data_IF_959418756276
#
_entry.id   IF_959418756276
#
_cell.length_a   1.000
_cell.length_b   1.000
_cell.length_c   1.000
_cell.angle_alpha   90.00
_cell.angle_beta   90.00
_cell.angle_gamma   90.00
#
_symmetry.space_group_name_H-M   'P 1'
#
loop_
_entity.id
_entity.type
_entity.pdbx_description
1 polymer ?
#
# COMPACT_ATOMS: atom_id res chain seq x y z
N UNK A 1 -24.92 -22.11 -4.77
CA UNK A 1 -23.16 -22.26 -4.47
C UNK A 1 -23.06 -21.21 -4.92
N UNK A 2 -21.38 -20.12 -4.46
CA UNK A 2 -21.07 -19.45 -5.07
C UNK A 2 -19.73 -19.79 -5.82
N UNK A 3 -19.47 -20.27 -6.74
CA UNK A 3 -18.04 -20.72 -7.70
C UNK A 3 -16.75 -20.02 -7.21
N UNK A 4 -15.69 -20.14 -6.43
CA UNK A 4 -14.48 -19.88 -5.81
C UNK A 4 -14.11 -18.83 -6.75
N UNK A 5 -13.96 -17.65 -6.41
CA UNK A 5 -13.33 -16.53 -7.37
C UNK A 5 -11.81 -16.62 -7.58
N UNK A 6 -10.93 -17.46 -8.74
CA UNK A 6 -9.74 -17.76 -8.73
C UNK A 6 -9.07 -16.34 -8.69
N UNK A 7 -8.14 -16.51 -7.71
CA UNK A 7 -7.41 -15.19 -7.54
C UNK A 7 -6.57 -14.70 -9.13
N UNK A 8 -6.60 -15.31 -10.13
CA UNK A 8 -6.05 -14.98 -11.44
C UNK A 8 -7.11 -14.72 -12.28
N UNK A 9 -8.25 -14.61 -11.61
CA UNK A 9 -9.50 -13.18 -12.55
C UNK A 9 -9.01 -12.00 -12.15
N UNK A 10 -8.80 -11.77 -11.16
CA UNK A 10 -8.46 -10.20 -10.96
C UNK A 10 -7.36 -9.94 -11.56
N UNK A 11 -6.67 -10.09 -12.24
CA UNK A 11 -4.84 -10.01 -13.15
C UNK A 11 -5.21 -9.69 -14.49
N UNK A 12 -6.30 -10.18 -15.01
CA UNK A 12 -6.33 -10.48 -16.75
C UNK A 12 -7.05 -9.70 -17.67
N UNK A 13 -7.87 -8.66 -16.62
CA UNK A 13 -9.08 -7.90 -17.46
C UNK A 13 -8.78 -6.59 -18.26
N UNK A 14 -7.10 -5.77 -18.30
CA UNK A 14 -7.11 -4.82 -18.49
C UNK A 14 -5.47 -4.87 -18.58
N UNK A 15 -5.88 -4.04 -20.62
CA UNK A 15 -4.28 -3.97 -20.75
C UNK A 15 -3.44 -3.49 -20.07
N UNK A 16 -2.18 -4.14 -19.79
CA UNK A 16 -1.50 -3.60 -18.45
C UNK A 16 -0.57 -2.31 -19.32
N UNK A 17 0.08 -0.88 -18.47
CA UNK A 17 0.45 -0.20 -18.89
C UNK A 17 2.23 -0.20 -18.64
N UNK A 18 2.51 0.20 -19.48
CA UNK A 18 4.24 0.44 -19.23
C UNK A 18 4.37 1.43 -18.73
N UNK A 19 5.59 1.52 -17.59
CA UNK A 19 5.59 2.65 -16.33
C UNK A 19 6.05 3.84 -17.03
N UNK A 20 6.25 4.36 -18.28
CA UNK A 20 6.63 5.62 -19.25
C UNK A 20 5.09 6.06 -19.33
N UNK A 21 4.24 5.03 -19.29
CA UNK A 21 2.58 5.50 -19.21
C UNK A 21 2.28 6.04 -17.79
N UNK A 22 2.55 5.90 -17.15
CA UNK A 22 2.26 6.35 -15.53
C UNK A 22 1.59 7.62 -15.24
N UNK A 23 0.78 8.31 -14.97
CA UNK A 23 0.51 9.40 -14.37
C UNK A 23 0.37 10.05 -12.87
N UNK A 24 0.02 8.65 -12.09
CA UNK A 24 -0.33 9.42 -10.96
C UNK A 24 0.49 8.42 -10.25
N UNK A 25 1.58 7.81 -10.30
CA UNK A 25 2.86 7.34 -9.87
C UNK A 25 4.24 7.28 -10.58
N UNK A 26 5.26 7.47 -9.74
CA UNK A 26 6.66 6.93 -10.35
C UNK A 26 7.11 5.97 -10.23
N UNK A 27 7.69 5.35 -11.34
CA UNK A 27 8.51 4.20 -11.43
C UNK A 27 9.80 4.68 -11.74
N UNK A 28 10.99 3.51 -10.95
CA UNK A 28 11.93 3.75 -11.08
C UNK A 28 12.46 2.61 -10.41
N UNK A 29 13.51 1.99 -11.42
CA UNK A 29 14.28 0.73 -11.17
C UNK A 29 15.72 1.24 -11.14
N UNK A 30 16.49 1.30 -10.22
CA UNK A 30 17.41 2.00 -10.20
C UNK A 30 18.09 0.55 -9.23
N UNK A 31 19.70 0.19 -10.10
CA UNK A 31 20.27 -0.96 -9.37
C UNK A 31 19.06 -2.06 -9.29
N UNK A 32 18.78 -2.42 -8.22
CA UNK A 32 17.97 -3.74 -8.19
C UNK A 32 17.01 -3.38 -7.17
N UNK A 33 16.65 -2.16 -7.05
CA UNK A 33 15.14 -1.99 -6.39
C UNK A 33 14.56 -0.82 -7.57
N UNK A 34 13.35 -2.09 -7.04
CA UNK A 34 11.82 -0.92 -8.08
C UNK A 34 11.50 0.01 -6.71
N UNK A 35 11.20 1.33 -7.38
CA UNK A 35 10.82 2.13 -6.56
C UNK A 35 9.45 2.79 -7.62
N UNK A 36 8.31 2.59 -6.81
CA UNK A 36 6.87 2.88 -6.61
C UNK A 36 7.09 4.02 -6.23
N UNK A 37 7.01 5.57 -6.37
CA UNK A 37 6.08 7.07 -5.33
C UNK A 37 5.36 7.58 -6.24
N UNK A 38 4.27 7.22 -4.77
CA UNK A 38 2.91 7.80 -5.11
C UNK A 38 2.56 9.00 -5.33
N UNK A 39 2.07 9.91 -6.71
CA UNK A 39 2.26 10.94 -6.95
C UNK A 39 1.33 11.29 -7.23
N UNK A 40 0.36 11.80 -6.55
CA UNK A 40 -1.25 12.27 -7.40
C UNK A 40 -1.38 13.58 -5.75
N UNK A 41 -1.64 14.64 -6.02
CA UNK A 41 -1.09 15.26 -5.35
C UNK A 41 -2.94 15.88 -5.00
N UNK A 42 -3.02 16.50 -3.83
CA UNK A 42 -2.64 16.75 -2.36
C UNK A 42 -2.62 15.51 -1.73
N UNK A 43 -3.38 14.62 -1.25
CA UNK A 43 -3.32 13.57 -1.05
C UNK A 43 -3.28 12.41 -1.17
N UNK A 44 -2.67 11.76 -2.59
CA UNK A 44 -2.17 10.55 -2.99
C UNK A 44 -3.80 9.49 -2.49
N UNK A 45 -4.93 10.55 -2.60
CA UNK A 45 -6.18 9.57 -3.07
C UNK A 45 -6.33 8.32 -4.07
N UNK A 46 -6.17 7.14 -3.46
CA UNK A 46 -6.04 5.77 -4.58
C UNK A 46 -7.94 5.81 -5.17
N UNK A 47 -7.64 6.35 -6.37
CA UNK A 47 -8.37 5.75 -7.49
C UNK A 47 -8.21 4.65 -8.43
N UNK A 48 -9.44 4.55 -9.20
CA UNK A 48 -9.44 3.18 -10.33
C UNK A 48 -7.92 3.23 -10.71
N UNK A 49 -7.59 4.34 -11.57
CA UNK A 49 -5.99 4.63 -12.58
C UNK A 49 -4.86 4.17 -11.93
N UNK A 50 -5.23 5.13 -10.57
CA UNK A 50 -3.77 4.93 -9.82
C UNK A 50 -3.26 3.54 -8.79
N UNK A 51 -4.45 2.69 -8.64
CA UNK A 51 -4.58 1.79 -7.99
C UNK A 51 -4.28 0.49 -9.33
N UNK A 52 -4.31 0.41 -10.47
CA UNK A 52 -4.30 -0.16 -12.05
C UNK A 52 -2.71 0.08 -11.74
N UNK A 53 -2.40 1.33 -12.17
CA UNK A 53 -0.63 1.64 -12.13
C UNK A 53 0.01 1.28 -10.53
N UNK A 54 -0.19 0.97 -9.65
CA UNK A 54 0.56 0.74 -8.44
C UNK A 54 0.87 -1.10 -8.96
N UNK A 55 -0.50 -1.74 -9.26
CA UNK A 55 -0.41 -3.23 -9.94
C UNK A 55 0.78 -3.15 -10.92
N UNK A 56 -0.19 -2.46 -11.58
CA UNK A 56 1.07 -3.00 -13.34
C UNK A 56 2.96 -2.62 -12.53
N UNK A 57 2.88 -1.58 -12.16
CA UNK A 57 3.95 -1.41 -11.13
C UNK A 57 4.64 -2.59 -10.63
N UNK A 58 4.10 -3.18 -9.90
CA UNK A 58 4.72 -4.19 -9.05
C UNK A 58 4.57 -4.89 -10.29
N UNK A 59 3.51 -5.70 -10.92
CA UNK A 59 4.04 -6.85 -11.88
C UNK A 59 5.52 -6.60 -13.13
N UNK A 60 5.70 -5.25 -13.42
CA UNK A 60 6.64 -5.02 -13.84
C UNK A 60 7.82 -5.57 -13.19
N UNK A 61 7.86 -4.64 -11.56
CA UNK A 61 8.90 -5.21 -11.26
C UNK A 61 9.12 -7.44 -11.03
N UNK A 62 8.05 -7.17 -10.58
CA UNK A 62 8.37 -8.87 -10.28
C UNK A 62 9.11 -9.93 -11.57
N UNK A 63 8.13 -9.12 -12.84
CA UNK A 63 8.60 -9.54 -14.26
C UNK A 63 10.57 -9.35 -14.14
N UNK A 64 10.81 -8.19 -13.94
CA UNK A 64 12.42 -7.74 -14.47
C UNK A 64 12.99 -8.58 -13.53
N UNK A 65 13.89 -9.07 -14.16
CA UNK A 65 15.81 -9.80 -13.40
C UNK A 65 16.30 -8.87 -12.58
N UNK A 66 16.46 -7.61 -12.99
CA UNK A 66 17.28 -6.85 -12.15
C UNK A 66 16.78 -6.06 -10.76
N UNK A 67 15.27 -6.31 -10.57
CA UNK A 67 14.57 -5.98 -9.61
C UNK A 67 14.65 -7.04 -8.67
N UNK A 68 15.49 -6.71 -7.52
CA UNK A 68 15.52 -7.65 -6.21
C UNK A 68 14.07 -7.46 -5.06
N UNK A 69 13.78 -5.98 -5.22
CA UNK A 69 12.91 -6.10 -4.05
C UNK A 69 12.05 -4.64 -4.66
N UNK A 70 10.98 -4.27 -4.01
CA UNK A 70 9.67 -3.10 -4.44
C UNK A 70 10.25 -2.15 -2.69
N UNK A 71 10.19 -0.80 -3.49
CA UNK A 71 9.83 -0.08 -2.56
C UNK A 71 8.57 0.79 -3.12
N UNK A 72 7.69 1.07 -1.81
CA UNK A 72 6.43 1.71 -2.53
C UNK A 72 6.51 3.60 -1.56
N UNK A 73 6.51 4.30 -2.10
CA UNK A 73 6.87 5.54 -1.19
C UNK A 73 5.99 6.61 -1.39
N UNK A 74 5.95 7.91 -1.13
CA UNK A 74 5.11 9.14 -1.66
C UNK A 74 5.62 10.28 -1.82
N UNK A 75 5.35 10.59 -2.79
CA UNK A 75 6.43 12.34 -3.07
C UNK A 75 5.52 13.77 -2.06
N UNK A 76 4.13 13.00 -1.70
CA UNK A 76 3.45 13.92 -1.08
C UNK A 76 3.97 13.96 0.16
N UNK A 77 3.40 14.83 1.46
CA UNK A 77 3.47 15.31 2.73
C UNK A 77 2.54 13.81 3.64
N UNK A 78 1.47 13.69 2.65
CA UNK A 78 0.53 12.29 3.26
C UNK A 78 1.35 11.23 2.47
N UNK A 79 1.23 10.08 2.98
CA UNK A 79 1.54 8.36 2.35
C UNK A 79 0.31 8.21 1.38
N UNK A 80 -0.83 8.19 1.74
CA UNK A 80 -2.33 8.09 1.43
C UNK A 80 -3.24 8.39 1.82
N UNK A 81 -4.21 9.41 1.61
CA UNK A 81 -5.61 10.20 1.89
C UNK A 81 -6.48 8.70 2.08
N UNK A 82 -6.32 7.43 1.60
CA UNK A 82 -7.10 6.50 1.24
C UNK A 82 -7.70 6.14 -0.11
N UNK A 83 -8.94 5.76 -0.68
CA UNK A 83 -9.31 5.57 -1.32
C UNK A 83 -9.98 6.86 -1.73
N UNK A 84 -10.25 7.36 -2.72
CA UNK A 84 -11.13 8.81 -3.55
C UNK A 84 -12.75 8.06 -3.18
N UNK A 85 -13.12 8.80 -2.64
CA UNK A 85 -14.45 8.90 -2.51
C UNK A 85 -15.44 8.83 -3.50
N UNK A 86 -15.23 9.58 -4.39
CA UNK A 86 -15.96 10.41 -6.10
C UNK A 86 -15.98 8.22 -6.50
N UNK A 87 -14.59 7.60 -6.35
CA UNK A 87 -15.16 6.51 -6.89
C UNK A 87 -16.34 5.41 -6.44
N UNK A 88 -16.91 5.74 -5.21
CA UNK A 88 -18.45 4.88 -4.42
C UNK A 88 -19.70 5.71 -4.90
N UNK A 89 -19.62 5.29 -6.54
CA UNK A 89 -20.80 5.33 -7.43
C UNK A 89 -21.51 4.27 -7.63
N UNK A 90 -22.30 3.89 -7.66
CA UNK A 90 -23.11 2.57 -8.47
C UNK A 90 -22.58 2.26 -9.74
N UNK A 91 -22.11 3.14 -10.71
CA UNK A 91 -21.15 2.43 -11.90
C UNK A 91 -19.80 2.40 -11.59
N UNK A 92 -19.06 2.74 -10.68
CA UNK A 92 -17.53 2.84 -10.58
C UNK A 92 -17.40 1.95 -9.52
N UNK A 93 -17.52 1.63 -8.37
CA UNK A 93 -17.28 1.20 -7.23
C UNK A 93 -17.04 -0.61 -7.46
N UNK A 94 -17.42 -1.47 -8.23
CA UNK A 94 -17.28 -2.30 -9.06
C UNK A 94 -15.29 -2.55 -9.44
N UNK A 95 -15.32 -1.44 -10.74
CA UNK A 95 -13.96 -1.53 -11.05
C UNK A 95 -13.22 -0.89 -9.85
N UNK A 96 -13.26 0.28 -9.46
CA UNK A 96 -12.42 0.60 -8.46
C UNK A 96 -12.12 -0.66 -7.38
N UNK A 97 -13.30 -1.46 -7.07
CA UNK A 97 -12.51 -2.38 -5.82
C UNK A 97 -11.77 -3.67 -6.78
N UNK A 98 -12.03 -3.68 -7.82
CA UNK A 98 -11.55 -5.13 -8.81
C UNK A 98 -9.92 -4.15 -8.74
N UNK A 99 -9.49 -3.33 -9.11
CA UNK A 99 -7.92 -2.52 -9.48
C UNK A 99 -7.48 -2.07 -7.70
N UNK A 100 -8.21 -2.28 -6.61
CA UNK A 100 -7.97 -2.56 -5.37
C UNK A 100 -7.36 -3.60 -5.14
N UNK A 101 -8.25 -4.61 -5.36
CA UNK A 101 -7.91 -5.74 -5.32
C UNK A 101 -6.47 -6.32 -6.04
N UNK A 102 -6.30 -5.84 -7.24
CA UNK A 102 -5.27 -6.22 -8.39
C UNK A 102 -4.11 -5.68 -7.74
N UNK A 103 -3.99 -4.41 -7.06
CA UNK A 103 -2.79 -4.02 -6.73
C UNK A 103 -2.40 -5.00 -5.00
N UNK A 104 -2.59 -5.42 -4.43
CA UNK A 104 -3.01 -6.30 -3.38
C UNK A 104 -2.33 -7.65 -3.47
N UNK A 105 -3.34 -8.50 -4.61
CA UNK A 105 -2.77 -9.25 -5.26
C UNK A 105 -1.57 -9.33 -6.49
N UNK A 106 -1.11 -8.24 -6.79
CA UNK A 106 0.41 -7.59 -7.42
C UNK A 106 1.28 -8.01 -6.49
N UNK A 107 1.08 -7.50 -5.45
CA UNK A 107 2.14 -7.71 -4.15
C UNK A 107 2.51 -8.79 -3.48
N UNK A 108 1.27 -9.93 -3.58
CA UNK A 108 1.40 -11.32 -3.08
C UNK A 108 1.77 -12.27 -4.16
N UNK A 109 1.67 -11.70 -5.28
CA UNK A 109 2.15 -13.01 -6.53
C UNK A 109 4.20 -12.30 -7.19
N UNK A 110 3.92 -11.36 -6.36
CA UNK A 110 5.47 -10.35 -7.05
C UNK A 110 6.80 -11.38 -6.95
N UNK A 111 6.58 -12.22 -5.64
CA UNK A 111 7.56 -12.85 -5.41
C UNK A 111 8.97 -12.36 -5.00
N UNK A 112 9.12 -10.81 -4.50
CA UNK A 112 9.68 -9.73 -4.16
C UNK A 112 9.13 -9.40 -2.82
N UNK A 113 10.65 -9.43 -2.08
CA UNK A 113 9.93 -8.00 -0.67
C UNK A 113 9.47 -7.06 -1.41
N UNK A 114 8.53 -6.18 -0.78
CA UNK A 114 7.88 -4.80 -0.82
C UNK A 114 7.95 -4.20 0.52
N UNK A 115 8.10 -3.32 0.58
CA UNK A 115 8.65 -2.32 1.69
C UNK A 115 7.63 -1.06 1.53
N UNK A 116 7.18 -0.65 2.55
CA UNK A 116 6.39 0.39 2.51
C UNK A 116 7.54 1.51 3.07
N UNK A 117 7.58 2.72 2.57
CA UNK A 117 7.67 4.00 3.31
C UNK A 117 6.93 4.86 3.51
N UNK A 118 6.65 5.06 4.84
CA UNK A 118 5.42 5.88 5.44
C UNK A 118 6.07 7.34 5.87
N UNK A 119 5.85 8.55 5.62
CA UNK A 119 6.70 9.77 5.75
C UNK A 119 5.21 10.92 6.76
N UNK A 120 4.06 10.04 6.39
CA UNK A 120 3.43 11.25 6.82
C UNK A 120 1.87 10.01 7.05
N UNK A 121 0.42 10.69 6.90
CA UNK A 121 -1.00 10.05 7.27
C UNK A 121 -0.77 8.56 6.29
N UNK A 122 -1.23 7.67 6.26
CA UNK A 122 -1.91 6.90 5.75
C UNK A 122 -2.75 6.22 6.07
N UNK A 123 -4.40 6.67 5.30
CA UNK A 123 -5.56 6.84 6.23
C UNK A 123 -6.47 5.44 5.16
N UNK A 124 -7.46 4.93 5.71
CA UNK A 124 -8.07 3.46 4.80
C UNK A 124 -7.47 2.88 4.27
N UNK A 125 -8.01 2.55 2.68
CA UNK A 125 -7.34 1.88 1.70
C UNK A 125 -5.88 2.33 2.09
N UNK A 126 -5.06 3.46 2.23
CA UNK A 126 -3.44 3.86 2.01
C UNK A 126 -3.00 3.30 3.37
N UNK A 127 -3.53 3.38 4.40
CA UNK A 127 -3.19 2.60 5.72
C UNK A 127 -3.45 0.88 5.51
N UNK A 128 -3.95 0.39 4.38
CA UNK A 128 -4.19 -1.03 3.83
C UNK A 128 -2.99 -1.16 3.52
N UNK A 129 -2.27 -0.26 2.29
CA UNK A 129 -1.52 -0.19 1.35
C UNK A 129 -0.09 -0.48 2.33
N UNK A 130 0.22 0.45 3.33
CA UNK A 130 0.93 0.31 4.00
C UNK A 130 1.33 -1.07 4.51
N UNK A 131 -0.04 -1.14 5.28
CA UNK A 131 -0.24 -2.57 6.51
C UNK A 131 0.46 -3.67 5.34
N UNK A 132 0.07 -4.08 4.44
CA UNK A 132 0.13 -4.82 3.65
C UNK A 132 1.55 -5.16 3.05
N UNK A 133 2.80 -4.25 3.16
CA UNK A 133 3.91 -4.72 2.96
C UNK A 133 4.94 -5.83 3.51
N UNK A 134 5.64 -6.30 3.57
CA UNK A 134 6.28 -7.57 3.98
C UNK A 134 6.55 -6.13 4.74
N UNK A 135 7.35 -5.04 4.93
CA UNK A 135 8.51 -4.51 5.55
C UNK A 135 7.99 -3.00 5.68
N UNK A 136 7.58 -2.49 6.81
CA UNK A 136 6.90 -0.85 7.31
C UNK A 136 8.18 0.19 7.66
N UNK A 137 8.70 0.92 6.90
CA UNK A 137 9.55 2.17 8.17
C UNK A 137 8.42 2.91 7.60
N UNK A 138 8.32 3.93 8.93
CA UNK A 138 7.54 5.23 9.36
C UNK A 138 8.62 6.35 9.75
N UNK A 139 7.97 7.66 9.86
CA UNK A 139 8.40 8.55 10.40
C UNK A 139 7.36 9.34 11.43
N UNK A 140 7.54 9.79 12.55
CA UNK A 140 7.01 10.29 13.57
C UNK A 140 5.50 10.91 13.29
N UNK A 141 5.65 11.44 11.67
CA UNK A 141 4.54 12.15 11.13
C UNK A 141 3.30 11.12 10.59
N UNK A 142 4.23 9.87 10.60
CA UNK A 142 2.78 8.76 9.98
C UNK A 142 1.73 8.44 11.27
N UNK A 143 0.55 8.29 11.06
CA UNK A 143 -0.54 8.16 11.35
C UNK A 143 -1.68 7.05 10.30
N UNK A 144 -1.74 5.73 11.44
CA UNK A 144 -2.55 4.99 10.83
C UNK A 144 -4.17 4.90 11.12
N UNK A 145 -4.73 4.81 10.34
CA UNK A 145 -6.41 4.98 10.37
C UNK A 145 -7.07 4.01 9.70
N UNK A 146 -8.53 3.51 10.05
CA UNK A 146 -9.61 2.95 9.30
C UNK A 146 -10.61 3.79 9.58
N UNK A 147 -10.94 5.29 8.88
CA UNK A 147 -11.96 6.12 9.57
C UNK A 147 -13.61 5.24 8.60
N UNK A 148 -13.58 3.96 8.06
CA UNK A 148 -14.41 3.25 7.23
C UNK A 148 -16.30 3.48 8.03
N UNK A 149 -15.87 3.28 9.27
CA UNK A 149 -16.88 3.10 9.68
C UNK A 149 -17.62 4.40 9.58
N UNK A 150 -17.10 5.85 9.92
CA UNK A 150 -17.76 6.83 9.95
C UNK A 150 -18.67 7.40 9.14
N UNK A 151 -18.60 6.55 7.63
CA UNK A 151 -19.23 6.49 6.39
C UNK A 151 -19.85 5.25 6.32
N UNK A 152 -20.31 4.30 7.01
CA UNK A 152 -20.83 3.06 6.70
C UNK A 152 -20.45 1.88 6.19
N UNK A 153 -19.46 2.25 6.51
CA UNK A 153 -17.92 1.02 4.87
C UNK A 153 -17.31 0.36 6.41
N UNK A 154 -17.22 -1.22 5.49
CA UNK A 154 -15.65 -1.40 6.60
C UNK A 154 -14.69 -1.89 5.68
N UNK A 155 -13.25 -1.53 6.31
CA UNK A 155 -11.99 -1.58 5.39
C UNK A 155 -12.08 -3.40 5.43
N UNK A 156 -11.91 -3.74 3.56
CA UNK A 156 -12.06 -5.08 3.68
C UNK A 156 -10.54 -5.66 3.90
N UNK A 157 -9.70 -5.36 3.41
CA UNK A 157 -8.02 -5.79 3.81
C UNK A 157 -8.03 -5.70 5.28
N UNK A 158 -7.86 -4.58 5.91
CA UNK A 158 -7.47 -4.08 6.97
C UNK A 158 -8.63 -5.41 8.07
N UNK A 159 -9.88 -5.81 7.73
CA UNK A 159 -10.53 -6.57 8.44
C UNK A 159 -9.88 -7.86 8.58
N UNK A 160 -8.97 -8.06 7.23
CA UNK A 160 -8.56 -9.63 7.25
C UNK A 160 -7.28 -9.58 7.97
N UNK A 161 -6.34 -8.56 7.57
CA UNK A 161 -4.54 -8.39 7.92
C UNK A 161 -4.54 -7.71 9.60
N UNK A 162 -4.83 -6.83 9.96
CA UNK A 162 -4.42 -6.72 11.06
C UNK A 162 -4.64 -7.51 12.19
N UNK A 163 -5.86 -8.42 12.28
CA UNK A 163 -6.45 -9.30 13.27
C UNK A 163 -4.51 -9.86 13.47
N UNK A 164 -3.96 -10.28 12.48
CA UNK A 164 -3.13 -10.83 12.37
C UNK A 164 -1.51 -10.58 13.07
N UNK A 165 -1.75 -8.99 12.97
CA UNK A 165 -0.31 -7.92 13.37
C UNK A 165 -0.69 -7.22 14.61
N UNK A 166 -1.84 -7.20 14.60
CA UNK A 166 -1.85 -6.59 16.30
C UNK A 166 -2.84 -7.06 17.14
N UNK A 167 -2.87 -8.78 16.87
CA UNK A 167 -4.30 -9.59 17.31
C UNK A 167 -5.66 -8.40 17.44
N UNK A 168 -6.73 -9.55 17.35
CA UNK A 168 -8.15 -9.04 17.30
C UNK A 168 -8.72 -8.11 18.01
N UNK A 169 -8.72 -7.72 19.08
CA UNK A 169 -9.18 -7.01 20.20
C UNK A 169 -8.44 -5.31 19.35
N UNK A 170 -7.36 -5.38 19.64
CA UNK A 170 -6.48 -4.07 18.66
C UNK A 170 -6.89 -3.97 17.34
N UNK A 171 -7.15 -4.78 16.44
CA UNK A 171 -7.45 -4.92 15.22
C UNK A 171 -9.03 -4.47 15.44
N UNK A 172 -9.89 -4.85 16.31
CA UNK A 172 -11.63 -4.46 16.46
C UNK A 172 -11.31 -3.10 16.46
N UNK A 173 -10.46 -2.97 18.14
CA UNK A 173 -10.64 -1.08 18.33
C UNK A 173 -10.37 -0.21 17.26
N UNK A 174 -9.12 -0.15 16.16
CA UNK A 174 -9.08 0.19 15.37
C UNK A 174 -10.11 0.93 14.16
N UNK A 175 -10.64 -0.80 14.02
CA UNK A 175 -11.58 -0.47 12.72
C UNK A 175 -13.01 -0.26 13.38
N UNK A 176 -13.58 -0.04 14.67
CA UNK A 176 -14.87 0.42 15.27
C UNK A 176 -14.70 1.31 15.41
N UNK A 177 -13.40 1.79 16.14
CA UNK A 177 -13.63 3.53 16.38
C UNK A 177 -13.48 4.21 15.13
N UNK A 178 -12.14 4.00 14.39
CA UNK A 178 -11.43 4.35 13.36
C UNK A 178 -10.18 5.97 13.72
N UNK A 179 -10.26 5.55 14.74
CA UNK A 179 -9.33 6.41 15.42
C UNK A 179 -7.75 6.36 15.00
N UNK A 180 -7.20 7.49 15.32
CA UNK A 180 -5.64 7.25 14.44
C UNK A 180 -4.89 6.52 15.86
N UNK A 181 -4.22 5.78 14.65
CA UNK A 181 -2.76 5.32 16.18
C UNK A 181 -1.47 5.80 15.30
N UNK A 182 -0.81 6.64 16.20
CA UNK A 182 0.18 7.16 16.11
C UNK A 182 1.64 6.12 15.44
N UNK A 183 2.35 6.49 15.06
CA UNK A 183 3.67 5.87 14.66
C UNK A 183 4.40 5.34 15.83
N UNK A 184 4.93 6.02 16.99
CA UNK A 184 5.12 4.76 18.02
C UNK A 184 4.00 3.93 18.60
N UNK A 185 2.78 4.04 18.90
CA UNK A 185 1.61 3.45 18.92
C UNK A 185 1.81 1.85 17.86
N UNK A 186 2.01 2.10 16.57
CA UNK A 186 2.02 1.01 15.52
C UNK A 186 3.10 0.47 15.90
N UNK A 187 4.16 1.02 15.89
CA UNK A 187 5.86 0.59 16.20
C UNK A 187 5.53 -0.75 17.48
N UNK A 188 4.82 -0.21 18.42
CA UNK A 188 4.79 -0.96 19.35
C UNK A 188 3.72 -2.39 20.14
N UNK A 189 2.64 -2.29 18.56
CA UNK A 189 1.55 -3.02 18.12
C UNK A 189 2.26 -3.84 17.01
N UNK A 190 3.50 -3.50 16.42
CA UNK A 190 4.07 -4.55 14.99
C UNK A 190 3.17 -4.03 14.19
N UNK A 191 3.03 -2.90 14.10
CA UNK A 191 2.20 -2.74 12.47
C UNK A 191 3.17 -2.00 11.49
N UNK A 192 4.42 -1.70 12.16
CA UNK A 192 5.64 -0.85 11.72
C UNK A 192 6.69 -1.88 12.18
N UNK A 193 7.84 -1.89 11.24
CA UNK A 193 9.09 -2.74 11.65
C UNK A 193 9.92 -1.10 12.42
N UNK A 194 10.26 0.14 11.39
CA UNK A 194 10.72 1.22 12.29
C UNK A 194 10.51 2.23 12.50
N UNK A 195 10.51 2.92 13.43
CA UNK A 195 10.42 4.04 13.53
C UNK A 195 11.51 5.36 13.20
N UNK A 196 11.84 6.12 12.46
CA UNK A 196 12.77 6.61 12.04
C UNK A 196 12.52 8.32 11.97
N UNK A 197 13.18 9.45 12.23
CA UNK A 197 13.40 10.56 12.31
C UNK A 197 13.63 10.69 10.40
N UNK A 198 13.06 11.92 10.04
CA UNK A 198 12.44 12.44 8.40
C UNK A 198 14.45 12.33 8.10
N UNK A 199 14.90 12.92 8.92
CA UNK A 199 16.45 13.05 7.98
C UNK A 199 16.87 11.69 7.78
N UNK A 200 16.53 10.45 8.62
CA UNK A 200 17.51 9.25 8.76
C UNK A 200 16.79 8.51 7.51
N UNK A 201 15.25 8.66 6.78
CA UNK A 201 14.44 7.86 6.48
C UNK A 201 15.34 6.97 4.69
N UNK A 202 15.82 8.22 4.05
CA UNK A 202 16.53 7.57 3.23
C UNK A 202 17.62 6.26 3.39
N UNK A 203 18.87 7.02 4.40
CA UNK A 203 19.60 6.01 4.68
C UNK A 203 18.98 4.54 5.36
N UNK A 204 18.42 5.03 6.13
CA UNK A 204 17.24 3.48 6.94
C UNK A 204 16.83 2.67 5.81
N UNK A 205 16.43 3.49 4.54
CA UNK A 205 15.32 2.55 3.41
C UNK A 205 16.55 1.84 2.77
N UNK A 206 18.18 2.89 2.24
CA UNK A 206 19.07 2.37 1.47
C UNK A 206 19.34 1.27 2.50
N UNK A 207 19.86 1.21 3.82
CA UNK A 207 20.38 0.17 4.83
C UNK A 207 20.05 -1.12 4.72
N UNK A 208 18.84 -0.94 4.41
CA UNK A 208 17.75 -2.33 4.70
C UNK A 208 17.65 -2.46 3.44
N UNK A 209 17.44 -2.13 2.01
CA UNK A 209 17.59 -2.54 0.66
C UNK A 209 19.37 -3.24 0.68
N UNK A 210 20.22 -2.54 1.02
CA UNK A 210 21.42 -3.15 0.99
C UNK A 210 21.36 -4.69 1.67
N UNK A 211 20.74 -4.51 2.91
CA UNK A 211 20.60 -6.10 3.62
C UNK A 211 19.80 -7.15 2.93
N UNK A 212 19.01 -7.20 1.62
CA UNK A 212 18.13 -7.62 1.14
C UNK A 212 18.35 -8.12 -0.09
N UNK A 213 19.23 -7.21 -0.79
CA UNK A 213 19.62 -7.38 -2.14
C UNK A 213 20.31 -9.09 -2.68
N UNK A 214 20.61 -9.51 -1.66
CA UNK A 214 21.51 -10.83 -1.30
C UNK A 214 20.34 -12.11 -1.44
N UNK A 215 19.23 -11.84 -1.16
CA UNK A 215 18.06 -13.05 -1.30
C UNK A 215 18.12 -12.84 -2.54
#
# INVERSE_FOLDING_TARGET
MIEPVNATDFTTQSPRRHPSQFEFIKFRLDNTVARITLNRPDHNLLNEAMLREIADGIIFAGNSEDAKLVVIDSSCKVFSGGIDIGEYTSQRVFQMLEAFHAAFAAMLETGKPVICVVNGPAIGGGAELAAFGDLVIATPKARFAQPEITIGVFPPLASTILPFLVGPKTALEIILTGEPVTAERALELGMINRLVPEAQLEKTVNDLVLSLIHI
#
